data_IF_329818072051
#
_entry.id   IF_329818072051
#
_cell.length_a   1.000
_cell.length_b   1.000
_cell.length_c   1.000
_cell.angle_alpha   90.00
_cell.angle_beta   90.00
_cell.angle_gamma   90.00
#
_symmetry.space_group_name_H-M   'P 1'
#
loop_
_entity.id
_entity.type
_entity.pdbx_description
1 polymer ?
#
# COMPACT_ATOMS: atom_id res chain seq x y z
N UNK A 1 -13.72 25.61 20.93
CA UNK A 1 -14.67 24.68 21.20
C UNK A 1 -14.61 23.57 21.20
N UNK A 2 -15.54 22.44 22.06
CA UNK A 2 -14.61 21.10 22.81
C UNK A 2 -15.43 20.31 21.87
N UNK A 3 -16.80 20.79 21.60
CA UNK A 3 -17.73 19.83 20.52
C UNK A 3 -18.31 20.34 19.39
N UNK A 4 -18.92 19.91 18.88
CA UNK A 4 -19.87 20.95 18.09
C UNK A 4 -21.33 20.21 18.66
N UNK A 5 -22.34 21.33 18.29
CA UNK A 5 -23.26 21.43 18.75
C UNK A 5 -24.45 20.51 18.97
N UNK A 6 -24.31 19.78 17.35
CA UNK A 6 -25.05 19.33 16.92
C UNK A 6 -25.11 17.45 17.25
N UNK A 7 -26.34 16.88 17.46
CA UNK A 7 -26.41 15.65 17.92
C UNK A 7 -26.83 14.88 16.68
N UNK A 8 -27.30 15.00 15.33
CA UNK A 8 -27.60 14.58 14.32
C UNK A 8 -26.91 15.03 13.26
N UNK A 9 -26.48 14.99 11.50
CA UNK A 9 -25.61 15.71 10.79
C UNK A 9 -26.06 17.01 10.20
N UNK A 10 -27.93 17.09 10.06
CA UNK A 10 -28.81 17.64 10.00
C UNK A 10 -28.80 18.87 10.26
N UNK A 11 -28.49 19.04 11.83
CA UNK A 11 -28.79 19.77 12.89
C UNK A 11 -27.65 21.15 12.99
N UNK A 12 -26.34 20.62 12.22
CA UNK A 12 -25.10 21.25 11.88
C UNK A 12 -24.98 22.60 11.57
N UNK A 13 -24.66 23.48 11.90
CA UNK A 13 -24.19 24.77 10.80
C UNK A 13 -22.69 24.74 10.72
N UNK A 14 -22.23 25.90 9.99
CA UNK A 14 -20.98 25.82 8.96
C UNK A 14 -19.85 26.41 10.19
N UNK A 15 -20.45 26.89 11.17
CA UNK A 15 -18.96 26.41 12.28
C UNK A 15 -19.00 25.20 12.81
N UNK A 16 -20.06 24.58 12.98
CA UNK A 16 -19.60 23.19 13.76
C UNK A 16 -18.61 22.23 12.43
N UNK A 17 -19.18 22.34 11.37
CA UNK A 17 -18.32 21.46 10.01
C UNK A 17 -16.73 22.11 10.08
N UNK A 18 -16.50 23.59 10.01
CA UNK A 18 -14.91 24.12 9.94
C UNK A 18 -14.50 23.74 11.53
N UNK A 19 -15.07 23.57 12.63
CA UNK A 19 -14.93 23.42 13.75
C UNK A 19 -14.11 21.58 13.16
N UNK A 20 -14.76 20.75 13.02
CA UNK A 20 -14.46 19.49 12.41
C UNK A 20 -12.95 18.81 11.34
N UNK A 21 -13.57 20.09 10.33
CA UNK A 21 -12.60 20.26 9.11
C UNK A 21 -11.25 20.61 10.01
N UNK A 22 -10.85 21.62 10.85
CA UNK A 22 -9.55 21.29 11.44
C UNK A 22 -9.17 20.24 12.46
N UNK A 23 -10.04 19.46 12.90
CA UNK A 23 -10.03 18.54 13.43
C UNK A 23 -9.48 16.96 12.68
N UNK A 24 -10.24 16.69 11.61
CA UNK A 24 -9.96 16.20 10.53
C UNK A 24 -8.79 16.14 9.50
N UNK A 25 -8.35 17.45 9.25
CA UNK A 25 -6.99 17.17 8.47
C UNK A 25 -5.75 17.55 9.41
N UNK A 26 -5.70 17.35 10.92
CA UNK A 26 -5.22 17.51 11.82
C UNK A 26 -4.91 15.99 12.11
N UNK A 27 -6.37 15.08 12.12
CA UNK A 27 -6.16 13.59 12.10
C UNK A 27 -5.55 13.00 10.88
N UNK A 28 -6.11 13.40 9.79
CA UNK A 28 -5.17 12.99 8.72
C UNK A 28 -3.91 13.03 8.66
N UNK A 29 -3.71 14.07 8.55
CA UNK A 29 -1.89 14.18 8.74
C UNK A 29 -1.02 13.30 9.76
N UNK A 30 -1.95 12.55 10.45
CA UNK A 30 -1.35 11.76 11.55
C UNK A 30 -1.22 10.01 10.57
N UNK A 31 -1.80 10.54 9.31
CA UNK A 31 -1.90 8.79 8.59
C UNK A 31 -0.55 8.33 8.98
N UNK A 32 0.46 8.46 8.25
CA UNK A 32 1.75 7.61 7.67
C UNK A 32 2.34 7.05 9.28
N UNK A 33 2.07 7.89 10.25
CA UNK A 33 2.56 7.67 11.55
C UNK A 33 1.80 6.45 11.98
N UNK A 34 0.59 6.31 12.16
CA UNK A 34 -0.35 5.26 12.00
C UNK A 34 0.03 4.00 10.93
N UNK A 35 -0.22 3.70 9.99
CA UNK A 35 0.47 3.24 9.02
C UNK A 35 1.60 2.40 9.40
N UNK A 36 2.59 3.10 9.96
CA UNK A 36 4.23 2.81 10.69
C UNK A 36 3.57 1.88 11.16
N UNK A 37 2.98 2.32 12.83
CA UNK A 37 2.67 1.69 13.81
C UNK A 37 1.84 0.53 13.54
N UNK A 38 1.24 0.47 12.44
CA UNK A 38 0.12 -1.12 12.14
C UNK A 38 1.12 -2.03 11.26
N UNK A 39 2.57 -1.54 10.33
CA UNK A 39 2.93 -1.78 10.20
C UNK A 39 3.99 -3.25 11.09
N UNK A 40 4.49 -2.58 12.01
CA UNK A 40 4.96 -3.03 13.38
C UNK A 40 4.02 -4.28 14.13
N UNK A 41 2.56 -3.84 13.94
CA UNK A 41 1.67 -4.89 14.46
C UNK A 41 1.00 -5.52 13.52
N UNK A 42 1.73 -5.89 12.29
CA UNK A 42 1.69 -7.08 11.24
C UNK A 42 2.59 -8.14 11.88
N UNK A 43 3.68 -7.87 12.37
CA UNK A 43 4.76 -8.89 13.09
C UNK A 43 3.95 -10.02 13.89
N UNK A 44 2.36 -9.60 14.23
CA UNK A 44 1.95 -10.27 15.76
C UNK A 44 0.67 -11.31 14.91
N UNK A 45 0.61 -11.20 13.38
CA UNK A 45 -0.72 -11.86 13.02
C UNK A 45 -0.53 -13.16 12.15
N UNK A 46 0.34 -13.35 12.05
CA UNK A 46 0.61 -14.76 10.95
C UNK A 46 1.99 -15.75 11.12
N UNK A 47 2.00 -16.46 11.86
CA UNK A 47 3.13 -17.80 12.16
C UNK A 47 3.17 -18.53 11.23
N UNK A 48 4.13 -19.03 10.63
CA UNK A 48 5.04 -20.01 9.67
C UNK A 48 5.63 -19.83 8.86
N UNK A 49 6.10 -18.32 8.42
CA UNK A 49 7.00 -17.89 7.58
C UNK A 49 8.55 -17.70 8.89
N UNK A 50 9.77 -17.95 7.68
CA UNK A 50 10.65 -17.69 8.11
C UNK A 50 11.21 -16.79 8.29
N UNK A 51 10.24 -14.91 7.84
CA UNK A 51 10.28 -14.23 8.31
C UNK A 51 8.80 -13.72 9.11
N UNK A 52 8.48 -12.77 9.61
CA UNK A 52 7.64 -11.62 10.12
C UNK A 52 6.88 -10.89 8.73
N UNK A 53 5.76 -10.57 8.57
CA UNK A 53 5.50 -9.93 7.63
C UNK A 53 5.25 -8.78 7.64
N UNK A 54 6.33 -8.32 8.83
CA UNK A 54 6.60 -6.30 8.64
C UNK A 54 8.04 -6.98 8.00
N UNK A 55 8.80 -7.93 7.94
CA UNK A 55 10.14 -8.51 7.67
C UNK A 55 10.24 -8.34 5.90
N UNK A 56 8.90 -9.17 5.53
CA UNK A 56 8.44 -9.35 4.31
C UNK A 56 8.30 -7.76 3.67
N UNK A 57 7.50 -7.10 4.26
CA UNK A 57 6.88 -5.37 3.84
C UNK A 57 8.22 -4.49 3.74
N UNK A 58 9.46 -4.84 4.67
CA UNK A 58 10.36 -3.82 4.63
C UNK A 58 11.74 -4.45 3.68
N UNK A 59 11.64 -6.00 3.48
CA UNK A 59 12.74 -6.78 2.24
C UNK A 59 11.98 -6.60 0.90
N UNK A 60 10.90 -6.34 0.64
CA UNK A 60 9.97 -6.19 -0.26
C UNK A 60 10.57 -4.68 -0.85
N UNK A 61 10.30 -3.53 -0.04
CA UNK A 61 10.59 -2.28 -0.47
C UNK A 61 12.10 -1.74 -0.12
N UNK A 62 12.52 -2.79 0.11
CA UNK A 62 14.29 -2.58 0.16
C UNK A 62 15.19 -2.79 -1.31
N UNK A 63 14.42 -3.96 -1.49
CA UNK A 63 14.24 -4.67 -2.95
C UNK A 63 13.98 -3.66 -3.99
N UNK A 64 13.01 -3.39 -4.21
CA UNK A 64 12.19 -2.10 -4.81
C UNK A 64 13.30 -0.81 -5.10
N UNK A 65 13.83 0.00 -3.79
CA UNK A 65 14.39 1.24 -3.51
C UNK A 65 16.29 0.61 -4.30
N UNK A 66 16.53 -0.77 -4.01
CA UNK A 66 18.33 -0.88 -4.57
C UNK A 66 17.68 -1.08 -6.13
N UNK A 67 16.46 -1.78 -6.58
CA UNK A 67 16.49 -1.96 -8.32
C UNK A 67 16.34 -0.63 -8.62
N UNK A 68 16.32 0.62 -8.05
CA UNK A 68 16.08 1.83 -8.32
C UNK A 68 14.62 2.40 -8.49
N UNK A 69 13.86 1.70 -8.21
CA UNK A 69 12.50 3.03 -7.98
C UNK A 69 12.19 3.68 -6.81
N UNK A 70 11.30 4.72 -7.71
CA UNK A 70 10.99 6.13 -7.04
C UNK A 70 9.64 5.83 -5.53
N UNK A 71 9.86 6.67 -4.93
CA UNK A 71 9.22 7.26 -3.73
C UNK A 71 7.52 6.12 -3.84
N UNK A 72 7.28 6.20 -5.01
CA UNK A 72 5.28 5.70 -5.19
C UNK A 72 5.73 4.33 -5.50
N UNK A 73 6.55 3.70 -5.82
CA UNK A 73 7.11 2.47 -5.97
C UNK A 73 7.73 1.99 -4.64
N UNK A 74 8.56 2.61 -3.51
CA UNK A 74 8.86 2.08 -2.49
C UNK A 74 7.57 1.74 -1.30
N UNK A 75 6.86 2.84 -1.63
CA UNK A 75 5.69 3.37 -0.52
C UNK A 75 4.80 2.39 -0.75
N UNK A 76 4.44 2.23 -1.86
CA UNK A 76 3.46 1.37 -2.45
C UNK A 76 3.75 -0.29 -2.17
N UNK A 77 4.92 -0.45 -2.15
CA UNK A 77 5.83 -2.01 -1.85
C UNK A 77 5.78 -2.28 -0.25
N UNK A 78 6.14 -1.41 0.28
CA UNK A 78 6.30 -1.23 1.47
C UNK A 78 4.65 -1.41 2.72
N UNK A 79 3.66 -1.14 1.66
CA UNK A 79 2.08 -1.30 2.49
C UNK A 79 1.19 -1.71 1.44
N UNK A 80 1.88 -2.72 0.50
CA UNK A 80 1.05 -3.49 -0.48
C UNK A 80 0.19 -4.94 0.83
N UNK A 81 0.81 -5.25 1.53
CA UNK A 81 0.11 -6.39 2.83
C UNK A 81 -0.11 -5.47 4.11
N UNK A 82 -0.42 -4.56 4.14
CA UNK A 82 -1.49 -3.62 5.09
C UNK A 82 -2.60 -4.40 5.14
N UNK A 83 -3.45 -4.86 4.04
CA UNK A 83 -4.67 -5.18 4.50
C UNK A 83 -4.78 -6.69 5.24
N UNK A 84 -3.71 -7.21 5.27
CA UNK A 84 -3.88 -8.15 6.15
C UNK A 84 -4.83 -8.64 7.74
N UNK A 85 -4.20 -6.95 8.14
CA UNK A 85 -4.49 -7.06 9.41
C UNK A 85 -6.03 -7.09 9.46
N UNK A 86 -7.20 -6.51 8.58
CA UNK A 86 -8.25 -6.07 8.85
C UNK A 86 -9.18 -7.06 7.56
N UNK A 87 -8.39 -7.87 6.35
CA UNK A 87 -9.00 -7.59 5.36
C UNK A 87 -8.19 -8.99 4.87
N UNK A 88 -7.55 -9.85 5.29
CA UNK A 88 -7.13 -11.24 4.37
C UNK A 88 -7.58 -11.89 3.52
N UNK A 89 -8.62 -11.24 3.06
CA UNK A 89 -9.44 -12.30 1.74
C UNK A 89 -9.59 -10.89 0.86
N UNK A 90 -8.95 -10.16 0.52
CA UNK A 90 -8.96 -8.91 -0.19
C UNK A 90 -7.82 -7.97 0.49
N UNK A 91 -6.76 -8.31 0.98
CA UNK A 91 -5.90 -7.57 1.43
C UNK A 91 -5.11 -6.54 0.75
N UNK A 92 -5.17 -6.92 -0.67
CA UNK A 92 -4.94 -6.29 -1.51
C UNK A 92 -5.69 -4.90 -2.12
N UNK A 93 -7.03 -5.46 -2.20
CA UNK A 93 -8.20 -4.75 -2.75
C UNK A 93 -7.85 -2.86 -1.27
N UNK A 94 -7.67 -3.77 -0.06
CA UNK A 94 -7.49 -2.95 0.90
C UNK A 94 -6.88 -1.78 0.95
N UNK A 95 -5.23 -2.54 1.17
CA UNK A 95 -3.90 -1.88 1.08
C UNK A 95 -4.48 -0.81 -0.26
N UNK A 96 -4.54 -1.10 -1.26
CA UNK A 96 -4.96 -0.14 -2.71
C UNK A 96 -5.57 0.91 -2.02
N UNK A 97 -6.51 1.01 -1.52
CA UNK A 97 -7.28 1.74 -1.21
C UNK A 97 -6.94 3.08 -0.11
N UNK A 98 -5.86 2.91 0.91
CA UNK A 98 -5.41 3.24 1.58
C UNK A 98 -3.98 4.36 0.61
N UNK A 99 -3.42 3.67 -0.03
CA UNK A 99 -2.50 4.49 -1.02
C UNK A 99 -3.10 5.17 -2.32
N UNK A 100 -4.37 4.85 -3.26
CA UNK A 100 -5.10 5.44 -4.45
C UNK A 100 -5.28 6.93 -4.31
N UNK A 101 -5.24 7.86 -3.19
CA UNK A 101 -5.07 8.76 -2.84
C UNK A 101 -4.48 9.62 -3.42
N UNK A 102 -3.25 8.74 -2.88
CA UNK A 102 -1.77 9.65 -2.91
C UNK A 102 -0.60 8.97 -3.46
N UNK A 103 -0.95 7.88 -4.51
CA UNK A 103 0.08 7.55 -5.39
C UNK A 103 -0.21 7.54 -7.03
N UNK A 104 0.30 7.25 -7.61
CA UNK A 104 0.30 7.18 -9.53
C UNK A 104 -0.60 6.10 -9.43
N UNK A 105 -2.01 5.89 -10.72
CA UNK A 105 -2.78 4.73 -10.39
C UNK A 105 -2.17 3.35 -10.94
N UNK A 106 -0.98 3.65 -11.87
CA UNK A 106 -0.46 2.32 -11.93
C UNK A 106 0.32 1.81 -10.94
N UNK A 107 0.97 2.68 -9.64
CA UNK A 107 0.73 1.85 -8.50
C UNK A 107 -0.02 1.28 -7.53
N UNK A 108 -1.11 1.93 -7.73
CA UNK A 108 -1.95 1.42 -6.93
C UNK A 108 -3.16 0.52 -7.23
N UNK A 109 -3.22 0.39 -8.65
CA UNK A 109 -3.62 -0.78 -9.61
C UNK A 109 -3.06 -1.88 -9.49
N UNK A 110 -1.52 -1.83 -9.54
CA UNK A 110 -0.75 -2.82 -9.39
C UNK A 110 -1.02 -3.54 -7.76
N UNK A 111 -1.27 -2.98 -6.73
CA UNK A 111 -1.14 -3.06 -5.59
C UNK A 111 -2.57 -4.17 -4.91
N UNK A 112 -3.66 -3.53 -5.98
CA UNK A 112 -4.96 -3.90 -5.99
C UNK A 112 -5.08 -5.36 -6.37
N UNK A 113 -3.78 -5.54 -7.64
CA UNK A 113 -4.10 -7.17 -8.39
C UNK A 113 -3.21 -7.79 -8.08
N UNK A 114 -2.11 -7.37 -7.13
CA UNK A 114 -1.00 -8.34 -6.89
C UNK A 114 -1.54 -10.18 -6.24
N UNK A 115 -2.84 -10.07 -5.46
CA UNK A 115 -2.81 -11.44 -5.47
C UNK A 115 -3.14 -12.10 -6.30
N UNK A 116 -3.81 -11.78 -7.23
CA UNK A 116 -3.94 -13.07 -8.74
C UNK A 116 -2.82 -12.84 -9.10
N UNK A 117 -2.28 -11.91 -9.00
CA UNK A 117 -0.80 -12.40 -10.18
C UNK A 117 0.19 -13.30 -9.10
N UNK A 118 0.44 -13.12 -7.98
CA UNK A 118 0.86 -14.48 -6.95
C UNK A 118 0.63 -15.08 -7.11
N UNK A 119 -0.71 -15.57 -7.79
CA UNK A 119 -0.80 -16.98 -7.83
C UNK A 119 -0.12 -17.91 -8.98
N UNK A 120 0.83 -17.37 -10.17
CA UNK A 120 1.38 -18.13 -10.46
C UNK A 120 2.69 -18.72 -9.29
N UNK A 121 2.67 -18.08 -8.27
CA UNK A 121 4.16 -19.29 -7.73
C UNK A 121 3.31 -20.72 -6.54
N UNK A 122 2.16 -19.93 -6.14
CA UNK A 122 2.07 -21.28 -5.28
C UNK A 122 0.28 -21.59 -5.81
N UNK A 123 -0.26 -20.81 -6.67
CA UNK A 123 -1.87 -21.61 -6.90
C UNK A 123 -2.36 -22.76 -7.21
N UNK A 124 -1.18 -23.43 -7.66
CA UNK A 124 -1.36 -25.02 -7.99
C UNK A 124 -1.52 -25.86 -6.82
N UNK A 125 -0.72 -25.29 -5.91
CA UNK A 125 -0.70 -25.58 -4.39
C UNK A 125 -1.49 -25.68 -3.35
N UNK A 126 -2.56 -24.55 -3.48
CA UNK A 126 -3.42 -24.26 -3.01
C UNK A 126 -5.31 -24.73 -3.88
N UNK A 127 -4.88 -25.26 -4.92
CA UNK A 127 -6.40 -25.81 -5.46
C UNK A 127 -6.60 -24.25 -6.19
N UNK A 128 -6.33 -22.61 -6.43
CA UNK A 128 -6.16 -22.16 -7.08
C UNK A 128 -5.87 -22.17 -8.28
N UNK A 129 -6.38 -20.95 -9.14
CA UNK A 129 -5.79 -20.72 -10.73
C UNK A 129 -4.58 -20.52 -10.87
N UNK A 130 -3.69 -20.72 -11.03
CA UNK A 130 -1.95 -20.01 -11.36
C UNK A 130 -2.38 -19.06 -12.31
N UNK A 131 -3.58 -18.89 -13.24
CA UNK A 131 -3.08 -18.03 -14.49
C UNK A 131 -4.54 -16.94 -14.13
N UNK A 132 -4.76 -16.79 -12.61
CA UNK A 132 -5.75 -16.04 -12.45
C UNK A 132 -5.60 -14.32 -12.69
N UNK A 133 -4.11 -13.81 -13.26
CA UNK A 133 -3.81 -13.14 -13.89
C UNK A 133 -4.65 -12.50 -15.19
N UNK A 134 -4.69 -13.52 -16.07
CA UNK A 134 -4.71 -13.58 -17.39
C UNK A 134 -6.39 -12.68 -17.39
N UNK A 135 -7.32 -12.61 -16.38
CA UNK A 135 -8.48 -11.78 -16.81
C UNK A 135 -8.06 -10.42 -17.19
N UNK A 136 -7.00 -9.81 -16.69
CA UNK A 136 -6.40 -8.56 -16.58
C UNK A 136 -5.38 -8.47 -18.15
N UNK A 137 -5.39 -9.37 -19.49
CA UNK A 137 -4.46 -9.35 -20.27
C UNK A 137 -4.64 -8.15 -21.02
N UNK A 138 -4.10 -7.25 -21.75
CA UNK A 138 -3.59 -6.40 -22.03
C UNK A 138 -4.22 -4.97 -21.64
N UNK A 139 -4.30 -5.42 -20.26
CA UNK A 139 -4.23 -3.94 -19.11
C UNK A 139 -2.73 -3.02 -19.50
N UNK A 140 -2.45 -1.86 -19.55
CA UNK A 140 -1.29 -0.66 -19.58
C UNK A 140 -0.59 -1.48 -18.70
N UNK A 141 -0.91 -1.87 -17.19
CA UNK A 141 -0.31 -1.93 -16.30
C UNK A 141 0.05 -3.51 -15.82
N UNK A 142 -0.34 -4.42 -16.92
CA UNK A 142 -0.16 -5.81 -16.66
C UNK A 142 1.10 -6.54 -16.16
N UNK A 143 2.15 -5.88 -17.31
CA UNK A 143 3.49 -6.06 -16.79
C UNK A 143 4.38 -5.71 -15.57
N UNK A 144 4.37 -4.65 -15.24
CA UNK A 144 4.18 -4.06 -14.29
C UNK A 144 3.91 -4.86 -12.68
N UNK A 145 2.17 -5.26 -13.08
CA UNK A 145 2.24 -6.04 -11.82
C UNK A 145 3.30 -7.38 -12.00
N UNK A 146 3.19 -8.24 -12.84
CA UNK A 146 4.10 -9.09 -13.55
C UNK A 146 5.62 -8.57 -12.74
N UNK A 147 5.92 -8.04 -13.19
CA UNK A 147 7.60 -7.15 -12.60
C UNK A 147 7.60 -7.56 -11.06
N UNK A 148 6.40 -6.44 -10.37
CA UNK A 148 6.10 -6.11 -8.91
C UNK A 148 6.17 -7.30 -8.53
N UNK A 149 5.06 -8.28 -8.64
CA UNK A 149 5.50 -9.60 -8.00
C UNK A 149 6.63 -10.63 -8.14
N UNK A 150 7.38 -10.42 -9.14
CA UNK A 150 8.39 -11.31 -9.75
C UNK A 150 9.51 -10.90 -9.49
N UNK A 151 9.42 -9.62 -9.13
CA UNK A 151 11.27 -8.64 -9.14
C UNK A 151 11.17 -8.25 -7.31
N UNK A 152 9.87 -8.39 -6.63
CA UNK A 152 10.01 -7.49 -5.12
C UNK A 152 9.00 -8.27 -4.11
N UNK A 153 8.02 -8.70 -4.61
CA UNK A 153 7.27 -9.43 -3.57
C UNK A 153 7.57 -10.93 -3.53
N UNK A 154 7.50 -11.64 -3.87
CA UNK A 154 7.40 -13.02 -3.68
C UNK A 154 9.18 -13.58 -3.82
N UNK A 155 9.80 -12.84 -4.12
CA UNK A 155 11.60 -12.72 -3.55
C UNK A 155 11.65 -12.84 -2.04
N UNK A 156 10.46 -11.98 -1.12
CA UNK A 156 10.66 -11.57 0.36
C UNK A 156 10.29 -12.14 0.92
N UNK A 157 10.99 -13.23 1.28
CA UNK A 157 11.26 -14.58 2.49
C UNK A 157 12.25 -14.84 2.66
N UNK A 158 13.43 -14.28 2.52
CA UNK A 158 14.80 -14.68 3.06
C UNK A 158 15.24 -14.27 4.44
N UNK A 159 15.24 -15.39 5.21
CA UNK A 159 15.46 -14.38 6.95
C UNK A 159 17.25 -14.10 6.97
N UNK A 160 18.56 -14.17 5.66
CA UNK A 160 19.61 -13.98 5.79
C UNK A 160 19.29 -12.90 4.81
N UNK A 161 18.64 -11.38 4.09
CA UNK A 161 19.10 -10.65 2.90
C UNK A 161 19.11 -9.52 4.27
N UNK A 162 19.77 -8.56 3.66
CA UNK A 162 20.27 -7.56 4.53
C UNK A 162 19.12 -6.42 3.90
N UNK A 163 18.35 -6.53 5.09
CA UNK A 163 16.75 -6.00 4.74
C UNK A 163 17.01 -4.58 5.66
N UNK A 164 16.53 -3.35 4.71
CA UNK A 164 16.68 -1.89 5.88
C UNK A 164 15.98 -1.96 6.49
N UNK A 165 15.97 -1.25 8.21
CA UNK A 165 14.75 -1.04 8.84
C UNK A 165 13.52 0.02 8.35
N UNK A 166 12.48 0.07 9.27
CA UNK A 166 11.18 1.00 9.26
C UNK A 166 11.67 2.14 9.08
N UNK A 167 12.26 2.60 9.70
CA UNK A 167 13.03 3.99 10.31
C UNK A 167 13.57 4.59 8.82
N UNK A 168 14.20 3.98 8.07
CA UNK A 168 14.47 4.39 6.47
C UNK A 168 13.57 4.67 5.68
N UNK A 169 12.19 4.52 5.34
CA UNK A 169 11.15 4.30 5.07
C UNK A 169 10.19 5.61 5.48
N UNK A 170 10.71 6.09 6.97
CA UNK A 170 9.88 7.34 7.42
C UNK A 170 9.35 8.45 6.73
N UNK A 171 10.45 8.53 5.82
CA UNK A 171 10.44 9.93 5.67
C UNK A 171 9.29 9.85 4.54
N UNK A 172 9.69 8.77 3.39
CA UNK A 172 9.06 8.49 2.19
C UNK A 172 7.48 8.65 2.25
N UNK A 173 7.09 7.73 3.24
CA UNK A 173 5.85 7.02 3.36
C UNK A 173 5.08 8.71 4.28
N UNK A 174 5.91 9.76 5.06
CA UNK A 174 5.54 10.75 5.14
C UNK A 174 5.31 11.84 4.28
N UNK A 175 6.47 11.94 3.33
CA UNK A 175 6.25 12.39 2.13
C UNK A 175 4.71 12.21 0.91
N UNK A 176 4.68 11.06 1.00
CA UNK A 176 3.32 10.37 -0.02
C UNK A 176 2.49 10.88 0.98
N UNK A 177 2.01 10.58 2.35
CA UNK A 177 1.16 11.12 2.83
C UNK A 177 0.72 12.22 3.29
N UNK A 178 1.47 13.25 3.32
CA UNK A 178 1.58 14.86 3.08
C UNK A 178 1.07 15.45 1.70
N UNK A 179 1.05 14.35 0.78
CA UNK A 179 0.40 14.78 -0.77
C UNK A 179 -1.05 15.64 -0.60
N UNK A 180 -1.26 16.52 -1.08
CA UNK A 180 -3.19 16.34 -1.60
C UNK A 180 -3.74 15.30 -2.12
N UNK A 181 -4.81 14.68 -1.26
CA UNK A 181 -5.58 13.45 -1.76
C UNK A 181 -5.80 13.74 -2.92
N UNK A 182 -6.40 12.90 -4.22
CA UNK A 182 -6.55 12.84 -5.11
C UNK A 182 -5.72 14.12 -6.14
N UNK A 183 -5.00 14.48 -5.82
CA UNK A 183 -4.18 15.52 -6.42
C UNK A 183 -3.96 14.95 -7.99
N UNK A 184 -4.37 15.24 -9.23
CA UNK A 184 -4.63 14.80 -10.79
C UNK A 184 -3.26 14.63 -11.05
N UNK A 185 -2.14 15.58 -10.60
CA UNK A 185 -0.92 15.39 -11.13
C UNK A 185 -0.17 14.17 -10.30
N UNK A 186 -0.53 13.87 -9.43
CA UNK A 186 -0.02 12.85 -8.28
C UNK A 186 -0.51 11.07 -9.52
N UNK A 187 -2.23 11.20 -9.41
CA UNK A 187 -3.09 10.03 -9.62
C UNK A 187 -2.59 10.01 -11.03
N UNK A 188 -2.64 10.94 -11.86
CA UNK A 188 -2.34 10.61 -13.57
C UNK A 188 -3.12 9.29 -14.19
N UNK A 189 -4.18 9.20 -14.09
CA UNK A 189 -4.83 8.23 -14.65
C UNK A 189 -4.28 7.42 -16.26
N UNK A 190 -4.14 6.13 -16.78
CA UNK A 190 -3.25 5.48 -17.75
C UNK A 190 -1.96 6.18 -17.67
N UNK A 191 -1.48 6.82 -17.07
CA UNK A 191 -0.01 6.84 -17.36
C UNK A 191 0.60 5.24 -16.84
N UNK A 192 1.88 5.67 -17.50
CA UNK A 192 2.90 5.04 -17.02
C UNK A 192 4.27 4.71 -17.13
N UNK A 193 5.03 5.34 -15.71
CA UNK A 193 6.00 5.43 -16.06
C UNK A 193 7.24 4.13 -15.93
N UNK A 194 8.20 3.93 -16.43
CA UNK A 194 9.23 2.86 -16.20
C UNK A 194 9.63 2.66 -14.11
N UNK A 195 9.25 1.23 -13.87
CA UNK A 195 9.35 1.21 -12.55
C UNK A 195 10.72 1.22 -11.57
N UNK A 196 11.58 1.19 -12.51
CA UNK A 196 12.90 1.15 -12.39
C UNK A 196 13.89 2.50 -13.27
N UNK A 197 14.84 3.18 -13.14
CA UNK A 197 15.72 4.22 -13.50
C UNK A 197 16.59 3.22 -14.61
#
# INVERSE_FOLDING_TARGET
MDHVKFRAMTDGDAADYAFLTDHEVSHAKGTASRLLKALVELDEGLSGYQITRLDHSLQSATRAERDGADTDWIVSTLLHDIGDIFAPYNHDEYAATILRPFVREQCSWVIEKHGDFQMVYYGQHVGGNPNKREIYRGHIYFDDCQNFCGRWDQNSFDPEYDTLPISHFESRVQEVFARQAYDKAVIRPGAREPMTG
#
